data_IF_488668819787
#
_entry.id   IF_488668819787
#
_cell.length_a   1.000
_cell.length_b   1.000
_cell.length_c   1.000
_cell.angle_alpha   90.00
_cell.angle_beta   90.00
_cell.angle_gamma   90.00
#
_symmetry.space_group_name_H-M   'P 1'
#
loop_
_entity.id
_entity.type
_entity.pdbx_description
1 polymer ?
#
# COMPACT_ATOMS: atom_id res chain seq x y z
N UNK A 1 -19.24 4.03 7.05
CA UNK A 1 -17.86 3.68 7.08
C UNK A 1 -17.25 4.55 5.93
N UNK A 2 -16.48 5.65 6.23
CA UNK A 2 -15.64 6.91 5.37
C UNK A 2 -15.09 5.50 4.29
N UNK A 3 -15.21 4.98 3.26
CA UNK A 3 -14.25 4.41 2.63
C UNK A 3 -12.94 5.42 2.34
N UNK A 4 -11.75 4.79 2.78
CA UNK A 4 -10.13 5.42 2.81
C UNK A 4 -9.36 5.35 1.36
N UNK A 5 -9.49 6.12 0.63
CA UNK A 5 -9.03 5.86 -0.79
C UNK A 5 -7.47 5.37 -0.75
N UNK A 6 -7.62 4.30 -1.45
CA UNK A 6 -6.17 3.11 -1.50
C UNK A 6 -6.43 2.24 -0.51
N UNK A 7 -7.17 2.17 0.93
CA UNK A 7 -7.25 1.57 1.51
C UNK A 7 -8.02 0.71 1.72
N UNK A 8 -8.39 -0.58 1.69
CA UNK A 8 -9.58 -1.60 2.04
C UNK A 8 -9.64 -2.71 3.28
N UNK A 9 -10.33 -2.56 4.15
CA UNK A 9 -10.59 -3.61 4.97
C UNK A 9 -10.79 -4.75 4.54
N UNK A 10 -10.09 -5.89 4.95
CA UNK A 10 -10.10 -7.39 4.54
C UNK A 10 -10.56 -8.03 6.28
N UNK A 11 -11.90 -8.47 6.12
CA UNK A 11 -12.30 -9.06 7.60
C UNK A 11 -13.36 -10.05 6.03
N UNK A 12 -12.70 -11.42 6.63
CA UNK A 12 -13.57 -12.46 5.76
C UNK A 12 -14.17 -13.26 7.50
N UNK A 13 -15.54 -13.50 7.49
CA UNK A 13 -16.19 -14.08 8.38
C UNK A 13 -15.53 -15.94 8.38
N UNK A 14 -14.76 -16.36 7.85
CA UNK A 14 -14.47 -17.66 7.76
C UNK A 14 -12.63 -17.88 7.51
N UNK A 15 -12.31 -16.77 7.19
CA UNK A 15 -10.77 -16.73 6.56
C UNK A 15 -9.54 -16.00 7.43
N UNK A 16 -8.82 -17.04 7.26
CA UNK A 16 -7.30 -17.12 8.28
C UNK A 16 -7.04 -15.56 7.91
N UNK A 17 -7.28 -14.50 7.44
CA UNK A 17 -6.68 -13.27 7.02
C UNK A 17 -7.55 -12.66 7.32
N UNK A 18 -7.18 -11.36 8.36
CA UNK A 18 -7.56 -9.85 9.10
C UNK A 18 -7.03 -8.94 9.11
N UNK A 19 -6.85 -8.05 7.67
CA UNK A 19 -6.43 -7.25 7.55
C UNK A 19 -6.64 -6.01 6.97
N UNK A 20 -5.58 -4.80 6.44
CA UNK A 20 -5.79 -3.69 5.63
C UNK A 20 -4.90 -4.43 3.86
N UNK A 21 -5.58 -3.90 2.85
CA UNK A 21 -5.07 -3.96 1.80
C UNK A 21 -4.90 -2.63 1.25
N UNK A 22 -3.41 -2.21 1.40
CA UNK A 22 -2.68 -1.22 0.28
C UNK A 22 -3.33 -1.52 -1.16
N UNK A 23 -3.34 -0.52 -1.84
CA UNK A 23 -3.69 -1.01 -3.51
C UNK A 23 -3.72 0.38 -4.11
N UNK A 24 -2.55 1.20 -5.23
CA UNK A 24 -2.55 2.10 -5.57
C UNK A 24 -2.06 1.91 -7.09
N UNK A 25 -2.32 2.74 -8.07
CA UNK A 25 -2.07 2.67 -9.55
C UNK A 25 -1.77 3.98 -9.74
N UNK A 26 -0.55 3.88 -10.36
CA UNK A 26 0.02 5.38 -10.85
C UNK A 26 1.20 5.31 -12.00
N UNK A 27 1.22 6.08 -13.13
CA UNK A 27 2.14 5.74 -14.09
C UNK A 27 1.99 4.46 -14.80
N UNK A 28 1.02 3.93 -15.19
CA UNK A 28 0.76 2.62 -15.34
C UNK A 28 1.63 1.04 -14.88
N UNK A 29 1.43 0.94 -13.14
CA UNK A 29 1.85 0.55 -12.48
C UNK A 29 0.79 0.21 -10.96
N UNK A 30 0.31 -1.07 -11.09
CA UNK A 30 -0.58 -0.81 -9.88
C UNK A 30 0.60 -1.59 -8.42
N UNK A 31 0.79 -1.24 -7.10
CA UNK A 31 1.11 -1.58 -6.27
C UNK A 31 0.50 -2.13 -5.03
N UNK A 32 0.70 -3.25 -4.64
CA UNK A 32 -0.62 -3.92 -3.78
C UNK A 32 0.09 -4.57 -2.36
N UNK A 33 -0.05 -3.80 -1.34
CA UNK A 33 0.00 -4.57 -0.13
C UNK A 33 -0.35 -5.41 0.75
N UNK A 34 -0.18 -6.28 1.83
CA UNK A 34 -1.63 -6.55 3.05
C UNK A 34 -0.66 -6.51 4.00
N UNK A 35 -1.71 -6.00 4.65
CA UNK A 35 -1.05 -5.49 6.72
C UNK A 35 -2.05 -6.30 7.31
N UNK A 36 -1.70 -8.03 7.51
CA UNK A 36 -2.35 -8.37 8.29
C UNK A 36 -2.36 -7.48 9.77
N UNK A 37 -3.72 -7.84 10.78
CA UNK A 37 -3.83 -7.94 12.01
C UNK A 37 -2.74 -8.40 12.79
N UNK A 38 -2.67 -9.32 12.37
CA UNK A 38 -1.85 -11.02 13.23
C UNK A 38 -0.04 -10.36 13.33
N UNK A 39 -0.13 -9.81 12.51
CA UNK A 39 1.48 -9.46 12.20
C UNK A 39 1.96 -7.93 13.07
N UNK A 40 0.62 -6.60 12.56
CA UNK A 40 0.27 -5.84 13.66
C UNK A 40 0.12 -5.49 14.80
N UNK A 41 -0.03 -6.55 15.67
CA UNK A 41 -1.00 -6.50 16.97
C UNK A 41 -1.91 -5.45 16.80
N UNK A 42 -3.11 -5.89 15.42
CA UNK A 42 -4.13 -5.44 15.93
C UNK A 42 -4.45 -4.47 14.27
N UNK A 43 -5.74 -4.12 14.42
CA UNK A 43 -6.56 -3.60 13.25
C UNK A 43 -6.23 -2.25 13.33
N UNK A 44 -6.09 -1.26 14.35
CA UNK A 44 -5.90 0.11 14.51
C UNK A 44 -4.24 -0.24 14.32
N UNK A 45 -3.25 -0.42 14.93
CA UNK A 45 -1.82 -0.82 13.89
C UNK A 45 -1.88 -1.15 13.03
N UNK A 46 -1.97 -2.32 12.33
CA UNK A 46 -2.13 -2.26 11.05
C UNK A 46 -2.40 -1.10 9.78
N UNK A 47 -3.58 -0.68 10.10
CA UNK A 47 -3.98 0.52 9.83
C UNK A 47 -3.32 1.66 9.62
N UNK A 48 -2.53 2.16 10.52
CA UNK A 48 -2.01 2.62 11.17
C UNK A 48 -0.41 2.98 10.19
N UNK A 49 0.24 1.74 10.43
CA UNK A 49 1.02 0.94 9.38
C UNK A 49 1.25 1.11 8.09
N UNK A 50 -0.67 1.05 7.32
CA UNK A 50 -0.89 0.99 6.17
C UNK A 50 -0.68 2.73 6.14
N UNK A 51 -1.00 2.85 6.47
CA UNK A 51 -1.53 4.71 6.41
C UNK A 51 0.04 5.36 5.67
N UNK A 52 0.83 4.91 6.75
CA UNK A 52 2.28 5.46 6.59
C UNK A 52 2.76 5.41 5.96
N UNK A 53 2.52 3.95 5.27
CA UNK A 53 3.34 3.29 4.15
C UNK A 53 2.57 3.80 2.60
N UNK A 54 1.32 4.42 2.57
CA UNK A 54 0.65 4.57 1.79
C UNK A 54 0.92 6.23 1.81
N UNK A 55 1.49 7.25 2.65
CA UNK A 55 1.89 8.32 2.42
C UNK A 55 3.07 8.33 1.47
N UNK A 56 4.44 7.65 2.62
CA UNK A 56 5.61 7.55 1.83
C UNK A 56 5.52 7.32 0.39
N UNK A 57 4.56 6.23 -0.24
CA UNK A 57 4.45 5.42 -1.53
C UNK A 57 3.54 6.65 -2.36
N UNK A 58 2.82 7.83 -2.00
CA UNK A 58 2.23 8.40 -2.72
C UNK A 58 3.45 10.00 -2.65
N UNK A 59 3.99 10.10 -2.09
CA UNK A 59 5.21 10.99 -2.13
C UNK A 59 6.28 10.71 -3.05
N UNK A 60 7.09 9.45 -2.43
CA UNK A 60 8.14 9.05 -4.00
C UNK A 60 7.40 8.90 -5.42
N UNK A 61 5.84 8.70 -5.59
CA UNK A 61 5.61 8.25 -6.77
C UNK A 61 5.51 10.12 -7.10
N UNK A 62 4.66 10.63 -6.38
CA UNK A 62 4.29 12.42 -6.69
C UNK A 62 5.37 13.28 -7.49
N UNK A 63 6.71 12.64 -6.21
CA UNK A 63 8.05 13.29 -6.77
C UNK A 63 8.96 12.56 -7.96
N UNK A 64 8.43 11.61 -8.53
CA UNK A 64 9.06 10.41 -9.27
C UNK A 64 8.94 10.99 -11.15
N UNK A 65 10.17 11.16 -11.66
CA UNK A 65 10.06 11.63 -13.22
C UNK A 65 9.22 10.55 -14.00
N UNK A 66 8.39 10.56 -14.32
CA UNK A 66 7.75 9.44 -15.54
C UNK A 66 8.26 9.98 -16.53
N UNK A 67 8.56 9.25 -17.79
CA UNK A 67 8.85 9.03 -18.93
C UNK A 67 7.55 8.04 -19.90
N UNK A 68 7.06 8.65 -20.83
CA UNK A 68 6.36 8.71 -21.65
C UNK A 68 4.97 8.66 -20.66
N UNK A 69 4.74 8.93 -19.85
CA UNK A 69 3.89 9.16 -18.30
C UNK A 69 3.90 8.00 -17.87
N UNK A 70 5.08 6.85 -17.76
CA UNK A 70 5.05 5.85 -17.03
C UNK A 70 6.12 6.08 -16.27
N UNK A 71 5.94 5.14 -15.11
CA UNK A 71 7.13 5.26 -14.25
C UNK A 71 8.08 4.52 -14.40
N UNK A 72 9.44 5.09 -14.01
CA UNK A 72 10.75 4.96 -13.96
C UNK A 72 10.67 3.09 -13.88
N UNK A 73 11.09 2.45 -14.25
CA UNK A 73 12.20 1.03 -13.80
C UNK A 73 12.65 1.23 -12.06
N UNK A 74 13.41 2.41 -12.18
CA UNK A 74 14.30 2.78 -10.68
C UNK A 74 12.91 2.94 -9.49
N UNK A 75 11.99 3.90 -10.08
CA UNK A 75 10.81 4.40 -9.04
C UNK A 75 10.09 2.78 -9.02
N UNK A 76 9.67 2.08 -9.75
CA UNK A 76 9.02 0.63 -9.28
C UNK A 76 9.76 -0.30 -8.11
N UNK A 77 11.35 -0.17 -8.67
CA UNK A 77 11.72 -0.95 -7.81
C UNK A 77 12.02 -0.46 -6.27
N UNK A 78 12.61 1.13 -6.21
CA UNK A 78 12.14 1.68 -5.18
C UNK A 78 10.67 1.54 -4.24
N UNK A 79 10.09 1.79 -4.89
CA UNK A 79 8.32 1.48 -4.32
C UNK A 79 8.01 0.23 -4.03
N UNK A 80 8.33 -0.67 -4.39
CA UNK A 80 8.45 -2.63 -4.39
C UNK A 80 9.11 -2.92 -2.87
N UNK A 81 10.53 -1.77 -2.82
CA UNK A 81 11.43 -2.03 -1.51
C UNK A 81 10.65 -1.67 -0.52
N UNK A 82 10.27 -0.31 -0.62
CA UNK A 82 9.54 0.33 0.37
C UNK A 82 8.39 -0.94 1.11
N UNK A 83 7.47 -1.40 -0.12
CA UNK A 83 6.77 -1.95 0.72
C UNK A 83 6.90 -3.28 1.15
N UNK A 84 7.93 -4.05 0.88
CA UNK A 84 8.87 -5.50 1.62
C UNK A 84 9.52 -5.29 2.83
N UNK A 85 9.66 -3.71 2.80
CA UNK A 85 10.58 -3.60 4.57
C UNK A 85 9.26 -3.22 5.31
N UNK A 86 8.08 -3.48 5.41
CA UNK A 86 6.78 -3.30 6.30
C UNK A 86 6.77 -4.91 6.65
#
# INVERSE_FOLDING_TARGET
MKSKPNLTRFTYETAAFEGWRLCISRGGKTFTKYFSDKRYDGPKKALKQAETKLSELRELLDNSRKVNGKLTQTTIKKAEKLLKES
#
